data_IF_023178471092
#
_entry.id   IF_023178471092
#
_cell.length_a   1.000
_cell.length_b   1.000
_cell.length_c   1.000
_cell.angle_alpha   90.00
_cell.angle_beta   90.00
_cell.angle_gamma   90.00
#
_symmetry.space_group_name_H-M   'P 1'
#
loop_
_entity.id
_entity.type
_entity.pdbx_description
1 polymer ?
#
# COMPACT_ATOMS: atom_id res chain seq x y z
N UNK A 1 15.18 -19.63 -37.57
CA UNK A 1 14.28 -17.94 -36.67
C UNK A 1 14.39 -17.43 -35.34
N UNK A 2 14.93 -16.68 -34.95
CA UNK A 2 15.23 -16.12 -33.96
C UNK A 2 14.01 -16.06 -32.91
N UNK A 3 13.53 -16.53 -31.79
CA UNK A 3 12.04 -15.96 -31.29
C UNK A 3 12.79 -14.82 -30.11
N UNK A 4 13.77 -14.63 -30.05
CA UNK A 4 14.32 -13.06 -29.13
C UNK A 4 13.67 -12.00 -30.38
N UNK A 5 12.88 -11.41 -31.28
CA UNK A 5 12.16 -10.42 -31.91
C UNK A 5 10.73 -10.49 -31.72
N UNK A 6 10.26 -11.82 -30.77
CA UNK A 6 9.14 -11.51 -30.25
C UNK A 6 8.83 -11.44 -28.52
N UNK A 7 9.87 -11.24 -27.97
CA UNK A 7 9.61 -10.86 -26.65
C UNK A 7 9.52 -9.43 -26.37
N UNK A 8 8.14 -9.20 -26.44
CA UNK A 8 7.77 -7.56 -26.24
C UNK A 8 8.59 -7.67 -24.53
N UNK A 9 9.57 -6.89 -24.44
CA UNK A 9 10.06 -6.66 -23.28
C UNK A 9 8.82 -5.57 -22.74
N UNK A 10 7.78 -6.18 -21.55
CA UNK A 10 7.38 -5.33 -20.46
C UNK A 10 7.80 -4.14 -20.67
N UNK A 11 7.48 -2.95 -20.75
CA UNK A 11 7.89 -1.33 -20.24
C UNK A 11 7.67 -1.46 -18.86
N UNK A 12 9.09 -1.37 -17.78
CA UNK A 12 8.12 -1.19 -16.76
C UNK A 12 8.00 -0.19 -16.26
N UNK A 13 6.61 0.15 -15.65
CA UNK A 13 6.14 1.34 -14.78
C UNK A 13 7.33 2.41 -14.84
N UNK A 14 7.32 3.29 -15.56
CA UNK A 14 7.70 4.67 -14.99
C UNK A 14 7.07 5.26 -13.60
N UNK A 15 7.62 5.24 -12.32
CA UNK A 15 6.76 5.97 -11.15
C UNK A 15 7.80 7.21 -11.29
N UNK A 16 7.21 8.54 -10.81
CA UNK A 16 7.55 9.17 -10.14
C UNK A 16 8.85 9.44 -9.19
N UNK A 17 9.41 10.47 -9.30
CA UNK A 17 10.73 10.63 -8.24
C UNK A 17 10.41 10.39 -6.52
N UNK A 18 10.88 9.84 -5.60
CA UNK A 18 10.27 9.75 -4.38
C UNK A 18 10.12 11.07 -3.94
N UNK A 19 10.89 12.21 -4.21
CA UNK A 19 11.05 13.40 -3.91
C UNK A 19 9.95 13.94 -4.18
N UNK A 20 9.12 13.52 -5.56
CA UNK A 20 8.05 14.32 -5.98
C UNK A 20 6.72 13.66 -5.33
N UNK A 21 6.45 12.63 -4.47
CA UNK A 21 5.80 11.59 -3.81
C UNK A 21 5.43 12.66 -2.33
N UNK A 22 6.58 13.30 -2.35
CA UNK A 22 6.49 13.54 -0.56
C UNK A 22 5.68 15.26 -0.64
N UNK A 23 4.96 14.97 0.19
CA UNK A 23 3.59 15.88 0.82
C UNK A 23 4.43 16.29 2.31
N UNK A 24 4.63 15.89 3.00
CA UNK A 24 5.16 16.48 4.66
C UNK A 24 6.45 15.66 4.83
N UNK A 25 7.42 16.60 5.37
CA UNK A 25 8.37 15.86 6.29
C UNK A 25 8.62 16.69 6.94
N UNK A 26 9.48 16.39 8.01
CA UNK A 26 10.01 16.88 9.45
C UNK A 26 11.02 15.63 9.92
N UNK A 27 11.74 15.71 11.12
CA UNK A 27 12.64 15.19 11.66
C UNK A 27 12.57 13.76 12.03
N UNK A 28 11.12 13.55 12.39
CA UNK A 28 10.89 11.73 12.58
C UNK A 28 9.72 10.72 11.42
N UNK A 29 9.50 12.26 10.70
CA UNK A 29 8.74 11.18 9.58
C UNK A 29 8.08 11.55 7.96
N UNK A 30 7.88 11.05 7.42
CA UNK A 30 7.73 11.64 5.76
C UNK A 30 6.24 11.24 5.32
N UNK A 31 5.37 11.84 4.76
CA UNK A 31 3.67 11.61 4.53
C UNK A 31 4.78 11.35 2.95
N UNK A 32 3.57 10.41 1.95
CA UNK A 32 4.05 10.27 0.70
C UNK A 32 2.47 10.46 0.24
N UNK A 33 2.35 10.50 -0.83
CA UNK A 33 1.27 9.98 -1.99
C UNK A 33 2.14 9.02 -2.96
N UNK A 34 1.34 7.42 -2.52
CA UNK A 34 2.17 6.29 -3.03
C UNK A 34 1.50 6.85 -4.61
N UNK A 35 2.27 6.80 -5.81
CA UNK A 35 1.17 6.19 -7.17
C UNK A 35 0.22 4.67 -7.09
N UNK A 36 -0.34 4.87 -8.04
CA UNK A 36 -0.77 3.40 -8.54
C UNK A 36 0.06 2.36 -8.55
N UNK A 37 -0.09 1.23 -9.04
CA UNK A 37 0.90 0.13 -9.18
C UNK A 37 2.37 -0.10 -8.33
N UNK A 38 2.59 0.98 -7.68
CA UNK A 38 4.37 0.97 -6.80
C UNK A 38 3.94 0.03 -5.67
N UNK A 39 4.39 -1.29 -5.56
CA UNK A 39 4.16 -1.65 -5.07
C UNK A 39 4.88 -1.17 -3.36
N UNK A 40 4.20 -1.96 -1.83
CA UNK A 40 4.64 -0.63 -0.69
C UNK A 40 5.71 -1.38 -0.61
N UNK A 41 5.53 -2.64 -0.44
CA UNK A 41 6.72 -3.52 -0.16
C UNK A 41 7.50 -4.48 -1.39
N UNK A 42 8.83 -4.80 -1.07
CA UNK A 42 9.53 -5.42 -1.98
C UNK A 42 8.48 -6.59 -2.24
N UNK A 43 8.47 -7.17 -3.63
CA UNK A 43 7.71 -8.40 -3.96
C UNK A 43 8.82 -9.81 -3.86
N UNK A 44 7.97 -10.49 -3.87
CA UNK A 44 9.04 -11.98 -3.59
C UNK A 44 9.91 -12.28 -4.49
N UNK A 45 9.91 -11.70 -5.88
CA UNK A 45 10.94 -11.94 -7.15
C UNK A 45 12.68 -10.84 -6.47
N UNK A 46 12.04 -10.09 -5.40
CA UNK A 46 13.12 -8.92 -4.84
C UNK A 46 13.67 -8.06 -6.19
N UNK A 47 12.84 -8.39 -7.69
CA UNK A 47 12.97 -7.14 -8.70
C UNK A 47 12.39 -6.31 -8.47
N UNK A 48 12.50 -4.67 -9.31
CA UNK A 48 11.73 -4.13 -9.60
C UNK A 48 11.55 -3.02 -8.41
N UNK A 49 10.74 -1.72 -8.97
CA UNK A 49 10.79 -0.82 -8.18
C UNK A 49 9.67 -1.23 -6.53
N UNK A 50 10.23 -0.76 -5.34
CA UNK A 50 9.21 -0.66 -4.27
C UNK A 50 8.63 0.72 -3.57
N UNK A 51 8.02 0.88 -3.27
CA UNK A 51 8.29 2.55 -2.26
C UNK A 51 8.96 2.37 -0.87
N UNK A 52 9.18 1.33 -0.16
CA UNK A 52 10.13 1.08 0.80
C UNK A 52 11.70 0.98 0.12
N UNK A 53 11.94 0.76 -1.09
CA UNK A 53 13.23 0.75 -1.27
C UNK A 53 13.76 2.85 -1.68
N UNK A 54 12.51 2.72 -2.71
CA UNK A 54 12.76 4.29 -2.93
C UNK A 54 12.59 5.10 -1.58
N UNK A 55 12.18 5.00 -0.42
CA UNK A 55 11.63 5.55 1.05
C UNK A 55 13.43 5.26 1.49
N UNK A 56 14.14 4.37 1.62
CA UNK A 56 15.63 3.83 2.30
C UNK A 56 16.48 4.47 1.42
N UNK A 57 16.21 4.32 -0.21
CA UNK A 57 17.32 5.34 -0.86
C UNK A 57 17.48 6.59 -0.72
N UNK A 58 16.24 7.29 -0.02
CA UNK A 58 16.20 8.99 0.15
C UNK A 58 16.58 8.51 1.40
N UNK A 59 15.97 8.18 2.68
CA UNK A 59 16.43 8.57 3.83
C UNK A 59 17.31 6.90 4.61
N UNK A 60 17.89 6.43 4.59
CA UNK A 60 18.33 5.17 5.00
C UNK A 60 17.70 4.45 6.29
N UNK A 61 17.11 5.06 7.41
CA UNK A 61 16.49 4.83 8.56
C UNK A 61 14.73 4.80 8.34
N UNK A 62 14.56 5.41 6.99
CA UNK A 62 13.17 5.15 6.65
C UNK A 62 12.12 3.59 6.84
N UNK A 63 11.07 3.86 7.67
CA UNK A 63 10.69 2.41 8.40
C UNK A 63 8.89 2.92 8.10
N UNK A 64 8.30 1.78 6.84
CA UNK A 64 7.00 1.81 6.82
C UNK A 64 6.05 1.59 7.86
N UNK A 65 5.33 3.08 8.37
CA UNK A 65 4.21 2.73 9.26
C UNK A 65 2.93 1.23 8.96
N UNK A 66 2.33 1.45 8.05
CA UNK A 66 1.62 0.67 6.92
C UNK A 66 2.03 0.25 5.55
N UNK A 67 0.85 -0.26 5.00
CA UNK A 67 0.96 -0.62 3.22
C UNK A 67 -0.66 0.14 2.83
N UNK A 68 -0.47 0.60 2.10
CA UNK A 68 -1.39 0.24 0.90
C UNK A 68 -1.24 -0.99 -0.08
N UNK A 69 -2.35 -1.70 -0.86
CA UNK A 69 -2.30 -2.05 -1.83
C UNK A 69 -1.36 -1.77 -3.25
N UNK A 70 -1.35 -2.61 -3.78
CA UNK A 70 -0.43 -2.51 -5.14
C UNK A 70 -1.03 -1.09 -6.32
N UNK A 71 -2.15 -1.75 -6.66
CA UNK A 71 -2.98 -1.01 -7.19
C UNK A 71 -3.71 0.79 -6.52
N UNK A 72 -3.48 0.57 -5.21
CA UNK A 72 -4.03 1.54 -4.34
C UNK A 72 -3.29 2.54 -5.00
N UNK A 73 -3.68 3.64 -4.79
CA UNK A 73 -2.74 5.25 -4.40
C UNK A 73 -3.13 5.97 -3.40
N UNK A 74 -2.73 6.77 -2.86
CA UNK A 74 -2.38 7.67 -2.22
C UNK A 74 -1.91 7.80 -0.56
N UNK A 75 -2.17 8.43 0.56
CA UNK A 75 -1.38 8.81 1.58
C UNK A 75 -0.74 7.72 2.17
N UNK A 76 0.69 7.10 2.15
CA UNK A 76 1.21 6.72 3.17
C UNK A 76 2.20 7.20 4.02
N UNK A 77 2.47 6.91 5.52
CA UNK A 77 3.26 7.60 6.48
C UNK A 77 4.57 6.52 6.77
N UNK A 78 5.62 7.03 6.62
CA UNK A 78 6.97 6.34 6.78
C UNK A 78 7.73 7.23 7.73
N UNK A 79 8.32 6.08 9.01
CA UNK A 79 8.56 6.97 10.21
C UNK A 79 10.46 6.98 9.55
N UNK A 80 11.12 7.92 10.19
CA UNK A 80 12.46 7.95 10.03
C UNK A 80 13.26 7.12 11.50
N UNK A 81 12.39 7.14 12.05
CA UNK A 81 13.20 6.29 13.50
C UNK A 81 12.46 5.90 13.60
N UNK A 82 12.94 4.29 15.04
CA UNK A 82 11.95 3.14 15.38
C UNK A 82 11.10 3.64 16.51
N UNK A 83 10.88 4.71 17.24
CA UNK A 83 10.29 5.32 18.22
C UNK A 83 9.15 5.71 17.20
N UNK A 84 9.01 6.66 16.81
CA UNK A 84 8.01 7.30 15.52
C UNK A 84 7.56 5.83 14.98
N UNK A 85 7.96 5.23 14.55
CA UNK A 85 7.43 4.03 13.43
C UNK A 85 7.08 3.65 14.70
N UNK A 86 7.11 2.76 15.88
CA UNK A 86 6.55 2.14 16.99
C UNK A 86 5.32 2.97 17.57
N UNK A 87 5.38 4.13 17.67
CA UNK A 87 4.27 5.22 18.04
C UNK A 87 2.96 5.05 16.98
N UNK A 88 3.43 4.96 15.92
CA UNK A 88 2.26 5.36 14.46
C UNK A 88 1.89 3.32 14.53
N UNK A 89 2.88 2.86 14.19
CA UNK A 89 2.20 1.29 14.00
C UNK A 89 0.94 0.78 15.32
N UNK A 90 1.44 1.35 16.21
CA UNK A 90 0.56 1.22 17.57
C UNK A 90 -0.77 2.00 17.28
N UNK A 91 -0.80 2.73 16.89
CA UNK A 91 -2.37 3.56 16.63
C UNK A 91 -2.81 3.05 15.28
N UNK A 92 -2.19 2.29 14.30
CA UNK A 92 -2.83 1.38 13.27
C UNK A 92 -3.56 0.02 13.90
N UNK A 93 -2.57 -0.36 14.09
CA UNK A 93 -2.84 -2.05 15.29
C UNK A 93 -4.33 -1.67 16.27
N UNK A 94 -4.27 -0.65 16.96
CA UNK A 94 -5.44 0.17 17.86
C UNK A 94 -6.69 0.72 17.04
N UNK A 95 -6.66 0.73 15.34
CA UNK A 95 -8.06 1.22 14.65
C UNK A 95 -7.94 2.60 15.16
N UNK A 96 -7.00 3.27 15.53
CA UNK A 96 -7.15 5.05 15.86
C UNK A 96 -7.03 6.11 15.27
N UNK A 97 -6.78 5.38 13.76
CA UNK A 97 -6.36 5.99 12.85
C UNK A 97 -7.11 5.95 11.84
N UNK A 98 -8.19 7.03 11.45
CA UNK A 98 -9.18 7.33 10.43
C UNK A 98 -8.53 7.16 9.06
N UNK A 99 -9.34 6.49 8.56
CA UNK A 99 -8.83 5.96 7.17
C UNK A 99 -10.17 6.48 5.97
N UNK A 100 -9.75 7.07 4.98
CA UNK A 100 -10.75 7.76 3.77
C UNK A 100 -10.48 7.54 2.60
N UNK A 101 -10.97 6.56 2.28
CA UNK A 101 -10.68 6.24 0.54
C UNK A 101 -11.89 6.30 -0.13
N UNK A 102 -11.39 6.68 -1.53
CA UNK A 102 -12.28 6.61 -2.52
C UNK A 102 -11.96 5.76 -3.65
N UNK A 103 -13.52 5.12 -4.02
CA UNK A 103 -13.62 3.81 -4.95
C UNK A 103 -14.15 4.14 -6.47
N UNK A 104 -13.89 3.82 -7.06
CA UNK A 104 -14.80 3.92 -8.72
C UNK A 104 -15.14 2.38 -8.54
N UNK A 105 -16.47 2.54 -8.77
CA UNK A 105 -17.27 1.37 -8.84
C UNK A 105 -18.41 1.18 -10.04
N UNK A 106 -18.53 -0.38 -10.53
CA UNK A 106 -18.91 -0.45 -12.02
C UNK A 106 -20.74 -0.07 -11.13
N UNK A 107 -21.30 0.33 -12.23
CA UNK A 107 -23.04 0.11 -12.04
C UNK A 107 -23.60 1.18 -11.10
N UNK A 108 -24.69 1.17 -10.73
CA UNK A 108 -25.40 2.34 -10.29
C UNK A 108 -25.72 1.86 -8.48
N UNK A 109 -25.02 2.66 -7.68
CA UNK A 109 -24.89 2.02 -5.98
C UNK A 109 -26.00 2.81 -5.19
N UNK A 110 -26.48 2.18 -4.74
CA UNK A 110 -27.51 3.30 -3.43
C UNK A 110 -27.32 2.98 -2.23
N UNK A 111 -25.70 2.90 -1.91
CA UNK A 111 -25.53 2.97 -0.43
C UNK A 111 -25.50 4.50 -0.14
N UNK A 112 -26.17 4.35 1.18
CA UNK A 112 -25.77 5.81 1.72
C UNK A 112 -25.71 5.39 3.40
N UNK A 113 -24.71 6.07 3.94
CA UNK A 113 -23.87 5.52 5.14
C UNK A 113 -23.80 3.77 5.64
N UNK A 114 -23.57 2.99 4.95
CA UNK A 114 -23.86 1.52 5.15
C UNK A 114 -22.42 0.94 5.71
N UNK A 115 -22.58 0.36 6.80
CA UNK A 115 -21.51 -0.04 7.78
C UNK A 115 -21.38 -1.61 7.18
N UNK A 116 -20.24 -1.89 6.93
CA UNK A 116 -19.97 -3.29 6.30
C UNK A 116 -18.78 -3.65 7.28
N UNK A 117 -19.69 -5.05 8.25
CA UNK A 117 -18.64 -5.82 9.15
C UNK A 117 -18.60 -7.19 9.01
N UNK A 118 -18.31 -7.45 7.98
CA UNK A 118 -17.47 -8.78 7.77
C UNK A 118 -16.27 -9.82 7.57
N UNK A 119 -15.80 -10.11 8.86
CA UNK A 119 -14.95 -11.03 8.48
C UNK A 119 -14.67 -11.74 7.16
N UNK A 120 -12.88 -11.26 6.96
CA UNK A 120 -12.61 -11.55 5.68
C UNK A 120 -11.11 -12.61 6.00
N UNK A 121 -10.80 -13.14 4.79
CA UNK A 121 -10.06 -14.16 4.47
C UNK A 121 -9.65 -14.37 3.49
N UNK A 122 -8.21 -14.35 3.65
CA UNK A 122 -6.95 -14.55 2.24
C UNK A 122 -7.11 -15.78 1.86
N UNK A 123 -7.67 -16.57 0.33
CA UNK A 123 -7.08 -17.72 0.16
C UNK A 123 -5.79 -18.51 -0.34
N UNK A 124 -5.34 -19.55 -0.30
CA UNK A 124 -4.09 -19.92 -1.06
C UNK A 124 -3.97 -19.50 -2.16
N UNK A 125 -5.30 -19.25 -3.03
CA UNK A 125 -5.11 -18.54 -4.42
C UNK A 125 -4.87 -16.67 -4.51
N UNK A 126 -4.91 -16.31 -3.18
CA UNK A 126 -5.02 -15.09 -3.01
C UNK A 126 -6.09 -14.65 -3.14
N UNK A 127 -7.17 -14.95 -2.96
CA UNK A 127 -8.74 -14.58 -3.11
C UNK A 127 -9.08 -14.16 -1.77
N UNK A 128 -9.46 -13.06 -1.94
CA UNK A 128 -10.40 -12.48 -1.09
C UNK A 128 -12.02 -13.23 -0.89
N UNK A 129 -12.50 -13.76 0.41
CA UNK A 129 -13.32 -14.32 0.75
C UNK A 129 -14.21 -14.01 2.16
N UNK A 130 -15.78 -14.04 2.15
CA UNK A 130 -15.92 -14.28 3.60
C UNK A 130 -15.75 -15.05 4.05
N UNK A 131 -15.17 -15.46 5.42
CA UNK A 131 -15.48 -16.51 6.27
C UNK A 131 -15.32 -15.94 7.67
N UNK A 132 -16.90 -16.30 8.02
CA UNK A 132 -17.72 -16.52 9.48
C UNK A 132 -16.45 -17.59 10.62
N UNK A 133 -16.06 -17.89 10.33
CA UNK A 133 -14.83 -18.75 11.10
C UNK A 133 -13.72 -18.95 11.54
N UNK A 134 -12.90 -18.29 10.42
CA UNK A 134 -11.74 -18.00 10.51
C UNK A 134 -11.16 -16.95 9.74
N UNK A 135 -12.15 -15.73 9.56
CA UNK A 135 -11.93 -14.92 8.78
C UNK A 135 -11.08 -13.60 9.75
N UNK A 136 -10.77 -12.63 9.35
CA UNK A 136 -10.08 -11.10 10.36
C UNK A 136 -11.34 -10.21 10.44
N UNK A 137 -11.63 -9.71 11.57
CA UNK A 137 -12.59 -9.14 11.36
C UNK A 137 -11.91 -7.73 10.75
N UNK A 138 -12.89 -7.27 10.02
CA UNK A 138 -13.02 -6.16 8.87
C UNK A 138 -14.20 -5.44 8.88
N UNK A 139 -14.34 -3.57 8.72
CA UNK A 139 -14.83 -2.83 8.96
C UNK A 139 -14.49 -2.08 7.92
N UNK A 140 -15.63 -1.55 7.49
CA UNK A 140 -15.56 -0.70 6.35
C UNK A 140 -17.07 0.66 6.79
#
# INVERSE_FOLDING_TARGET
MDLEQFIVKKKEPKFPRFSEMIIYEDDHLLIVNKPPYLPSLDERSGEGQSLVKMAKNYCETAILCHRLDRETSGVLVIAKDPETHRNISIQFEKRRVEKVYHAVVDGITQFDNVLVNLPIKVDRSNRVNIDRKDGKDSCT
#
